data_IF_972854022338
#
_entry.id   IF_972854022338
#
_cell.length_a   1.000
_cell.length_b   1.000
_cell.length_c   1.000
_cell.angle_alpha   90.00
_cell.angle_beta   90.00
_cell.angle_gamma   90.00
#
_symmetry.space_group_name_H-M   'P 1'
#
loop_
_entity.id
_entity.type
_entity.pdbx_description
1 polymer ?
#
# COMPACT_ATOMS: atom_id res chain seq x y z
N UNK A 1 -70.24 28.61 -66.58
CA UNK A 1 -69.24 27.99 -66.19
C UNK A 1 -67.87 28.00 -66.77
N UNK A 2 -66.96 28.52 -66.07
CA UNK A 2 -65.55 27.94 -65.70
C UNK A 2 -64.58 27.88 -64.37
N UNK A 3 -64.63 27.16 -63.44
CA UNK A 3 -63.82 27.23 -62.33
C UNK A 3 -62.51 27.11 -62.34
N UNK A 4 -62.41 28.24 -61.06
CA UNK A 4 -61.23 28.49 -61.23
C UNK A 4 -60.43 27.60 -59.46
N UNK A 5 -59.32 26.58 -60.08
CA UNK A 5 -59.08 25.49 -59.02
C UNK A 5 -57.41 25.96 -58.88
N UNK A 6 -57.31 26.56 -57.59
CA UNK A 6 -55.62 26.92 -56.91
C UNK A 6 -55.20 25.32 -56.34
N UNK A 7 -54.07 25.14 -56.92
CA UNK A 7 -53.65 23.75 -56.16
C UNK A 7 -52.55 24.46 -55.17
N UNK A 8 -52.88 24.13 -53.99
CA UNK A 8 -51.80 24.16 -53.04
C UNK A 8 -51.20 23.16 -52.85
N UNK A 9 -49.27 23.32 -53.26
CA UNK A 9 -48.87 22.19 -52.96
C UNK A 9 -47.99 22.36 -51.81
N UNK A 10 -48.25 21.82 -50.55
CA UNK A 10 -47.52 21.70 -49.07
C UNK A 10 -46.31 20.96 -49.31
N UNK A 11 -44.98 21.94 -49.35
CA UNK A 11 -43.70 21.31 -49.09
C UNK A 11 -43.55 20.41 -47.64
N UNK A 12 -43.31 19.18 -47.63
CA UNK A 12 -43.33 18.90 -45.90
C UNK A 12 -41.76 18.50 -45.81
N UNK A 13 -40.99 19.53 -45.66
CA UNK A 13 -39.47 19.77 -45.20
C UNK A 13 -39.45 18.29 -44.03
N UNK A 14 -39.39 17.40 -44.19
CA UNK A 14 -39.01 16.15 -43.15
C UNK A 14 -37.63 16.42 -43.13
N UNK A 15 -37.20 17.03 -41.50
CA UNK A 15 -35.70 17.37 -40.78
C UNK A 15 -36.00 15.60 -40.66
N UNK A 16 -34.60 15.44 -40.52
CA UNK A 16 -34.42 13.78 -40.34
C UNK A 16 -33.46 14.94 -38.89
N UNK A 17 -33.83 14.67 -37.95
CA UNK A 17 -32.46 14.22 -36.27
C UNK A 17 -32.17 13.22 -36.16
N UNK A 18 -31.27 13.36 -37.17
CA UNK A 18 -29.99 12.19 -36.77
C UNK A 18 -29.30 12.29 -35.72
N UNK A 19 -30.37 11.69 -34.14
CA UNK A 19 -29.68 11.68 -33.42
C UNK A 19 -28.18 10.97 -33.25
N UNK A 20 -27.29 11.75 -32.72
CA UNK A 20 -26.09 11.31 -32.45
C UNK A 20 -26.39 10.69 -31.09
N UNK A 21 -26.23 9.13 -31.15
CA UNK A 21 -26.12 8.22 -30.16
C UNK A 21 -24.68 9.03 -29.46
N UNK A 22 -24.21 9.97 -28.57
CA UNK A 22 -23.28 10.01 -27.98
C UNK A 22 -23.17 8.22 -27.40
N UNK A 23 -21.97 7.22 -27.77
CA UNK A 23 -21.31 6.54 -27.45
C UNK A 23 -20.80 7.04 -26.06
N UNK A 24 -21.24 6.15 -25.28
CA UNK A 24 -20.74 6.75 -23.91
C UNK A 24 -19.32 5.85 -24.02
N UNK A 25 -18.42 6.50 -24.32
CA UNK A 25 -16.69 6.59 -24.43
C UNK A 25 -16.81 6.45 -22.95
N UNK A 26 -16.71 4.98 -22.41
CA UNK A 26 -15.60 5.09 -21.41
C UNK A 26 -14.79 6.33 -20.72
N UNK A 27 -14.41 6.57 -19.62
CA UNK A 27 -13.39 7.40 -19.22
C UNK A 27 -12.35 6.45 -19.26
N UNK A 28 -11.09 7.08 -20.04
CA UNK A 28 -9.52 6.04 -19.85
C UNK A 28 -9.12 5.11 -18.94
N UNK A 29 -9.55 5.97 -17.83
CA UNK A 29 -8.93 5.62 -16.41
C UNK A 29 -10.23 4.08 -16.40
N UNK A 30 -11.37 3.97 -16.97
CA UNK A 30 -12.31 2.80 -16.52
C UNK A 30 -11.63 1.98 -17.65
N UNK A 31 -10.99 2.22 -18.69
CA UNK A 31 -11.16 1.45 -19.89
C UNK A 31 -9.99 -0.11 -19.52
N UNK A 32 -10.00 -1.13 -19.42
CA UNK A 32 -9.16 -2.04 -18.56
C UNK A 32 -8.36 -2.37 -19.75
N UNK A 33 -7.94 -2.50 -20.89
CA UNK A 33 -7.50 -2.49 -21.93
C UNK A 33 -5.87 -1.29 -22.28
N UNK A 34 -6.06 -0.05 -21.14
CA UNK A 34 -5.29 0.55 -21.28
C UNK A 34 -4.10 0.21 -20.09
N UNK A 35 -2.83 0.42 -20.56
CA UNK A 35 -1.76 0.41 -20.02
C UNK A 35 -2.23 1.23 -18.14
N UNK A 36 -1.74 1.14 -17.22
CA UNK A 36 -2.64 1.87 -16.12
C UNK A 36 -1.53 2.79 -16.18
N UNK A 37 -0.56 3.63 -16.35
CA UNK A 37 0.03 4.42 -16.65
C UNK A 37 -0.60 5.81 -17.54
N UNK A 38 -1.52 4.83 -18.32
CA UNK A 38 -2.61 6.03 -19.51
C UNK A 38 -3.30 6.10 -18.33
N UNK A 39 -4.16 5.06 -17.64
CA UNK A 39 -5.03 5.06 -16.81
C UNK A 39 -4.87 6.15 -15.50
N UNK A 40 -3.82 6.32 -15.01
CA UNK A 40 -3.36 7.07 -13.94
C UNK A 40 -3.63 8.63 -14.46
N UNK A 41 -3.01 8.97 -15.86
CA UNK A 41 -2.73 10.12 -16.51
C UNK A 41 -4.16 10.66 -16.49
N UNK A 42 -5.22 10.00 -16.79
CA UNK A 42 -6.65 10.28 -16.92
C UNK A 42 -7.49 11.02 -15.50
N UNK A 43 -7.00 9.77 -14.96
CA UNK A 43 -7.60 9.79 -13.48
C UNK A 43 -7.01 10.96 -12.23
N UNK A 44 -5.97 11.09 -12.41
CA UNK A 44 -5.16 11.82 -11.16
C UNK A 44 -5.37 13.38 -11.50
N UNK A 45 -5.56 13.95 -12.57
CA UNK A 45 -5.74 15.24 -12.44
C UNK A 45 -7.22 15.81 -12.79
N UNK A 46 -8.24 14.64 -12.47
CA UNK A 46 -9.29 14.64 -12.16
C UNK A 46 -9.99 14.82 -10.26
N UNK A 47 -8.75 14.72 -9.59
CA UNK A 47 -8.90 14.32 -8.39
C UNK A 47 -8.81 15.26 -7.59
N UNK A 48 -9.62 15.68 -6.61
CA UNK A 48 -9.57 16.51 -5.95
C UNK A 48 -8.10 16.66 -5.16
N UNK A 49 -7.28 17.54 -4.50
CA UNK A 49 -6.82 17.71 -3.30
C UNK A 49 -6.75 16.48 -2.51
N UNK A 50 -7.73 16.72 -1.64
CA UNK A 50 -8.26 15.76 -0.71
C UNK A 50 -8.81 14.20 -1.33
N UNK A 51 -9.23 13.80 -2.14
CA UNK A 51 -9.38 12.80 -2.67
C UNK A 51 -7.80 12.55 -3.37
N UNK A 52 -6.75 13.02 -3.70
CA UNK A 52 -5.24 12.47 -3.69
C UNK A 52 -5.08 12.16 -2.22
N UNK A 53 -4.58 13.06 -1.49
CA UNK A 53 -4.36 12.88 0.20
C UNK A 53 -5.00 11.31 0.43
N UNK A 54 -6.04 11.38 0.29
CA UNK A 54 -7.00 10.01 1.05
C UNK A 54 -6.41 8.89 0.59
N UNK A 55 -5.69 8.72 -0.94
CA UNK A 55 -4.93 7.40 -1.39
C UNK A 55 -3.56 7.35 -1.10
N UNK A 56 -3.27 8.68 -0.15
CA UNK A 56 -2.34 7.95 0.39
C UNK A 56 -2.23 7.81 2.71
N UNK A 57 -3.23 6.98 2.52
CA UNK A 57 -4.06 6.76 4.06
C UNK A 57 -4.44 5.66 4.03
N UNK A 58 -4.73 5.25 5.48
CA UNK A 58 -4.91 4.26 5.60
C UNK A 58 -6.41 4.28 6.32
N UNK A 59 -7.40 3.63 6.13
CA UNK A 59 -8.46 3.82 6.91
C UNK A 59 -8.17 2.29 7.95
N UNK A 60 -8.45 2.51 9.44
CA UNK A 60 -7.58 2.01 10.42
C UNK A 60 -8.67 0.89 11.11
N UNK A 61 -9.07 -0.08 11.50
CA UNK A 61 -9.87 -0.72 12.56
C UNK A 61 -10.68 0.10 13.25
N UNK A 62 -9.72 0.75 13.96
CA UNK A 62 -9.99 1.52 15.07
C UNK A 62 -11.62 2.67 15.04
N UNK A 63 -11.17 3.11 13.59
CA UNK A 63 -12.44 3.79 12.77
C UNK A 63 -13.97 3.20 12.93
N UNK A 64 -14.06 2.41 12.77
CA UNK A 64 -14.92 1.43 12.35
C UNK A 64 -15.39 0.22 13.31
N UNK A 65 -14.52 -0.28 13.73
CA UNK A 65 -14.73 -1.47 15.24
C UNK A 65 -15.39 -0.89 16.07
N UNK A 66 -16.30 -2.04 16.23
CA UNK A 66 -17.52 -2.02 17.79
C UNK A 66 -17.35 -3.75 18.34
N UNK A 67 -16.64 -3.35 19.83
CA UNK A 67 -16.33 -4.84 20.58
C UNK A 67 -15.47 -6.09 19.45
N UNK A 68 -14.53 -5.52 18.24
CA UNK A 68 -13.89 -6.71 17.88
C UNK A 68 -15.19 -7.71 16.52
N UNK A 69 -15.66 -6.66 16.50
CA UNK A 69 -16.75 -6.89 14.84
C UNK A 69 -16.48 -5.52 14.13
N UNK A 70 -16.69 -5.24 12.70
CA UNK A 70 -17.07 -4.57 12.34
C UNK A 70 -18.40 -3.97 12.02
N UNK A 71 -18.38 -2.69 12.32
CA UNK A 71 -19.63 -1.70 11.78
C UNK A 71 -19.26 -0.64 10.52
N UNK A 72 -19.87 -1.10 9.42
CA UNK A 72 -20.35 -0.52 7.78
C UNK A 72 -20.87 0.50 8.23
N UNK A 73 -21.77 1.15 9.23
CA UNK A 73 -22.31 2.16 9.30
C UNK A 73 -21.39 3.27 9.93
N UNK A 74 -20.41 2.80 10.83
CA UNK A 74 -19.27 3.65 11.11
C UNK A 74 -18.65 3.94 10.54
N UNK A 75 -17.80 2.96 9.21
CA UNK A 75 -17.09 3.20 8.26
C UNK A 75 -17.58 3.97 7.12
N UNK A 76 -18.97 3.84 6.84
CA UNK A 76 -19.41 5.15 6.15
C UNK A 76 -19.74 6.08 6.67
N UNK A 77 -19.89 6.75 7.28
CA UNK A 77 -19.84 7.99 8.48
C UNK A 77 -18.28 8.11 8.81
N UNK A 78 -17.53 7.62 8.61
CA UNK A 78 -15.76 8.28 8.39
C UNK A 78 -15.42 8.42 7.45
N UNK A 79 -15.69 7.69 5.77
CA UNK A 79 -15.35 7.73 4.90
C UNK A 79 -16.10 8.34 4.39
N UNK A 80 -17.49 8.52 4.67
CA UNK A 80 -18.38 9.44 3.58
C UNK A 80 -18.64 9.37 2.02
N UNK A 81 -18.14 8.29 1.52
CA UNK A 81 -17.86 8.37 0.29
C UNK A 81 -16.57 8.54 -0.48
N UNK A 82 -15.38 8.89 0.13
CA UNK A 82 -14.61 9.01 0.13
C UNK A 82 -13.20 7.89 0.04
N UNK A 83 -12.87 7.46 -1.50
CA UNK A 83 -12.38 6.52 -1.23
C UNK A 83 -10.48 6.52 -0.82
N UNK A 84 -10.15 5.52 0.41
CA UNK A 84 -8.67 5.65 0.56
C UNK A 84 -7.32 4.57 0.30
N UNK A 85 -6.70 4.82 0.40
CA UNK A 85 -5.37 4.18 -0.33
C UNK A 85 -5.45 2.70 0.20
N UNK A 86 -5.43 2.32 1.63
CA UNK A 86 -5.43 1.10 1.63
C UNK A 86 -6.35 0.79 3.15
N UNK A 87 -7.45 -0.33 3.57
CA UNK A 87 -7.82 -0.67 4.84
C UNK A 87 -7.65 -1.89 5.07
N UNK A 88 -7.45 -2.25 6.54
CA UNK A 88 -7.01 -3.67 7.21
C UNK A 88 -8.22 -3.36 7.96
N UNK A 89 -8.09 -4.65 9.05
CA UNK A 89 -9.41 -5.22 9.86
C UNK A 89 -8.58 -6.52 9.87
N UNK A 90 -8.03 -6.43 11.32
CA UNK A 90 -7.48 -7.61 11.68
C UNK A 90 -6.92 -7.34 13.37
N UNK A 91 -7.57 -8.44 14.50
CA UNK A 91 -7.70 -9.70 13.95
C UNK A 91 -9.82 -9.78 13.91
N UNK A 92 -10.16 -10.41 13.08
CA UNK A 92 -11.93 -10.62 13.24
C UNK A 92 -11.86 -12.37 12.70
N UNK A 93 -13.06 -12.74 12.48
CA UNK A 93 -13.06 -14.37 11.92
C UNK A 93 -13.34 -13.82 10.23
N UNK A 94 -12.20 -14.93 9.19
CA UNK A 94 -12.50 -15.14 8.30
C UNK A 94 -13.90 -14.37 7.14
N UNK A 95 -14.76 -14.97 7.63
CA UNK A 95 -16.01 -14.47 7.54
C UNK A 95 -16.49 -13.16 7.87
N UNK A 96 -15.92 -12.29 8.96
CA UNK A 96 -16.44 -10.70 8.91
C UNK A 96 -15.81 -10.43 8.27
N UNK A 97 -14.01 -10.55 8.30
CA UNK A 97 -13.38 -9.58 6.98
C UNK A 97 -14.04 -9.70 5.51
N UNK A 98 -13.89 -10.82 4.96
CA UNK A 98 -14.76 -10.96 4.21
C UNK A 98 -15.93 -10.69 3.69
N UNK A 99 -17.19 -10.35 4.22
CA UNK A 99 -17.95 -9.26 4.78
C UNK A 99 -17.96 -8.21 5.08
N UNK A 100 -16.67 -7.45 5.32
CA UNK A 100 -16.33 -6.34 5.71
C UNK A 100 -15.88 -5.45 4.73
N UNK A 101 -15.10 -6.57 3.80
CA UNK A 101 -14.44 -6.07 2.43
C UNK A 101 -14.97 -6.10 1.42
N UNK A 102 -16.01 -7.27 1.16
CA UNK A 102 -17.01 -6.81 -0.13
C UNK A 102 -18.03 -6.15 -0.02
N UNK A 103 -18.46 -5.52 1.39
CA UNK A 103 -19.39 -4.23 1.47
C UNK A 103 -18.73 -3.14 1.50
N UNK A 104 -17.27 -2.87 2.11
CA UNK A 104 -16.66 -1.66 1.74
C UNK A 104 -16.50 -1.44 0.20
N UNK A 105 -16.13 -2.43 -0.54
CA UNK A 105 -15.53 -2.01 -1.73
C UNK A 105 -16.75 -2.03 -2.80
N UNK A 106 -18.05 -2.14 -2.60
CA UNK A 106 -19.19 -2.13 -3.27
C UNK A 106 -19.59 -0.61 -2.61
N UNK A 107 -19.66 -0.13 -1.75
CA UNK A 107 -20.13 1.18 -0.99
C UNK A 107 -18.90 2.41 -2.00
N UNK A 108 -17.40 2.29 -1.70
CA UNK A 108 -16.61 2.94 -2.68
C UNK A 108 -16.87 2.68 -3.90
N UNK A 109 -16.88 1.88 -4.58
CA UNK A 109 -17.43 1.76 -6.05
C UNK A 109 -19.42 2.35 -6.38
N UNK A 110 -19.94 2.65 -5.23
CA UNK A 110 -20.99 3.03 -5.77
C UNK A 110 -21.50 4.19 -5.04
N UNK A 111 -20.63 4.99 -4.43
CA UNK A 111 -20.75 6.35 -3.61
C UNK A 111 -19.84 7.22 -3.77
N UNK A 112 -18.57 6.54 -4.02
CA UNK A 112 -17.28 7.73 -3.96
C UNK A 112 -16.96 7.87 -5.59
N UNK A 113 -17.12 8.83 -5.71
CA UNK A 113 -17.33 9.94 -7.45
C UNK A 113 -16.45 9.37 -8.69
N UNK A 114 -15.21 8.51 -8.32
CA UNK A 114 -14.79 7.53 -9.34
C UNK A 114 -14.75 6.44 -9.02
N UNK A 115 -15.29 5.80 -7.72
CA UNK A 115 -14.90 4.05 -7.56
C UNK A 115 -13.93 3.82 -7.26
N UNK A 116 -13.21 4.30 -7.13
CA UNK A 116 -11.63 3.99 -6.71
C UNK A 116 -11.73 2.94 -5.40
N UNK A 117 -11.16 1.15 -5.94
CA UNK A 117 -11.33 0.57 -5.23
C UNK A 117 -10.22 0.63 -3.67
N UNK A 118 -10.49 0.55 -2.51
CA UNK A 118 -9.54 0.19 -1.74
C UNK A 118 -8.57 -0.96 -1.80
N UNK A 119 -7.43 -0.70 -1.32
CA UNK A 119 -6.67 -2.37 -1.27
C UNK A 119 -6.95 -2.93 -0.19
N UNK A 120 -7.44 -3.76 0.03
CA UNK A 120 -7.46 -4.52 1.46
C UNK A 120 -6.46 -5.19 2.28
N UNK A 121 -5.79 -4.74 2.98
CA UNK A 121 -4.20 -5.30 3.75
C UNK A 121 -4.50 -6.32 5.25
N UNK A 122 -3.28 -6.98 4.99
CA UNK A 122 -3.28 -8.33 6.05
C UNK A 122 -1.99 -8.20 6.44
N UNK A 123 -1.45 -8.75 8.00
CA UNK A 123 -0.78 -9.32 8.38
C UNK A 123 -0.62 -11.16 7.24
N UNK A 124 0.51 -11.46 7.51
CA UNK A 124 0.77 -12.85 6.72
C UNK A 124 2.21 -13.12 6.73
N UNK A 125 2.77 -12.99 7.76
CA UNK A 125 4.60 -13.02 7.89
C UNK A 125 4.64 -15.04 7.90
N UNK A 126 3.49 -15.59 8.58
CA UNK A 126 3.08 -17.52 8.63
C UNK A 126 1.93 -17.84 8.39
N UNK A 127 1.12 -17.41 7.70
CA UNK A 127 -0.09 -17.34 7.69
C UNK A 127 -1.09 -15.68 7.80
N UNK A 128 -2.22 -15.88 7.15
CA UNK A 128 -3.25 -14.75 6.72
C UNK A 128 -3.20 -14.82 8.50
N UNK A 129 -3.55 -13.30 9.23
CA UNK A 129 -3.72 -13.10 10.46
C UNK A 129 -5.21 -12.99 10.66
N UNK A 130 -6.16 -13.79 10.64
CA UNK A 130 -7.44 -13.72 10.81
C UNK A 130 -8.17 -14.98 11.52
N UNK A 131 -9.20 -15.39 12.29
CA UNK A 131 -9.04 -16.24 12.73
C UNK A 131 -10.01 -17.75 11.73
N UNK A 132 -9.71 -18.63 11.77
CA UNK A 132 -9.77 -19.71 10.63
C UNK A 132 -9.23 -20.29 9.85
N UNK A 133 -7.77 -18.86 9.68
CA UNK A 133 -6.76 -19.20 8.23
C UNK A 133 -5.74 -20.16 9.18
N UNK A 134 -5.11 -20.90 8.15
CA UNK A 134 -3.82 -21.93 8.71
C UNK A 134 -2.91 -21.06 9.19
N UNK A 135 -2.06 -21.85 10.72
CA UNK A 135 -0.57 -21.60 10.94
C UNK A 135 0.31 -22.28 10.76
N UNK A 136 1.30 -21.75 10.24
CA UNK A 136 2.90 -21.86 9.74
C UNK A 136 3.79 -21.87 10.92
N UNK A 137 4.72 -22.72 10.94
CA UNK A 137 5.95 -22.34 11.82
C UNK A 137 6.48 -21.02 10.90
N UNK A 138 6.49 -20.46 12.26
CA UNK A 138 7.14 -18.67 12.12
C UNK A 138 8.96 -18.97 11.24
N UNK A 139 8.79 -17.61 10.98
CA UNK A 139 10.14 -17.35 9.45
C UNK A 139 11.38 -18.05 9.83
N UNK A 140 11.84 -17.89 11.50
CA UNK A 140 12.94 -18.78 11.61
C UNK A 140 13.06 -20.01 11.72
N UNK A 141 12.12 -20.72 11.94
CA UNK A 141 11.89 -22.56 11.50
C UNK A 141 11.68 -22.60 10.06
N UNK A 142 11.12 -21.86 9.40
CA UNK A 142 10.94 -22.33 7.67
C UNK A 142 12.39 -22.02 7.19
N UNK A 143 13.43 -20.91 7.85
CA UNK A 143 14.40 -20.77 7.36
C UNK A 143 15.58 -22.21 7.66
N UNK A 144 15.21 -22.41 8.86
CA UNK A 144 15.88 -23.73 9.28
C UNK A 144 15.89 -25.27 8.18
N UNK A 145 14.84 -24.89 7.43
CA UNK A 145 14.82 -26.10 6.54
C UNK A 145 15.01 -25.98 5.36
N UNK A 146 16.02 -24.84 5.13
CA UNK A 146 16.71 -24.73 4.01
C UNK A 146 15.86 -25.16 2.41
N UNK A 147 14.72 -24.98 2.32
CA UNK A 147 14.36 -25.72 1.44
C UNK A 147 13.17 -23.56 1.22
N UNK A 148 13.84 -23.19 0.29
CA UNK A 148 12.62 -22.68 -0.58
C UNK A 148 11.71 -22.62 -1.28
N UNK A 149 12.15 -23.89 -1.91
CA UNK A 149 10.13 -24.28 -2.29
C UNK A 149 9.69 -24.83 -1.68
N UNK A 150 9.52 -25.25 -0.66
CA UNK A 150 8.87 -25.42 0.89
C UNK A 150 8.11 -24.18 1.21
N UNK A 151 8.85 -23.01 1.36
CA UNK A 151 8.12 -21.69 1.52
C UNK A 151 7.39 -21.08 0.13
N UNK A 152 7.99 -21.61 -0.88
CA UNK A 152 7.11 -21.17 -1.89
C UNK A 152 5.88 -21.56 -2.32
N UNK A 153 5.36 -23.21 -1.74
CA UNK A 153 4.32 -23.42 -1.40
C UNK A 153 3.06 -22.82 -0.40
N UNK A 154 3.99 -22.91 0.72
CA UNK A 154 3.50 -22.35 1.68
C UNK A 154 3.13 -21.02 1.53
N UNK A 155 3.68 -20.03 0.78
CA UNK A 155 2.69 -19.22 0.33
C UNK A 155 2.11 -18.64 -0.36
N UNK A 156 2.17 -19.66 -1.21
CA UNK A 156 0.69 -20.14 -2.21
C UNK A 156 -0.29 -20.49 -1.70
N UNK A 157 -0.49 -21.22 -0.96
CA UNK A 157 -1.65 -21.30 0.12
C UNK A 157 -1.89 -20.05 1.04
N UNK A 158 -1.27 -18.98 1.62
CA UNK A 158 -1.33 -18.33 2.58
C UNK A 158 -2.03 -16.83 1.04
N UNK A 159 -1.23 -16.95 -0.03
CA UNK A 159 -1.90 -15.99 -1.00
C UNK A 159 -3.74 -16.55 -1.37
N UNK A 160 -3.61 -18.22 -1.53
CA UNK A 160 -4.55 -18.52 -1.72
C UNK A 160 -6.29 -18.23 -0.53
N UNK A 161 -5.16 -18.48 0.90
CA UNK A 161 -6.67 -17.87 1.56
C UNK A 161 -6.80 -16.43 2.19
N UNK A 162 -5.58 -15.10 1.87
CA UNK A 162 -5.67 -13.76 1.49
C UNK A 162 -6.58 -13.81 0.32
N UNK A 163 -6.44 -14.18 -1.06
CA UNK A 163 -7.55 -14.02 -1.90
C UNK A 163 -8.67 -14.74 -1.66
N UNK A 164 -9.45 -15.41 -0.70
CA UNK A 164 -10.66 -15.76 -0.90
C UNK A 164 -11.40 -14.97 0.08
N UNK A 165 -10.70 -14.17 1.07
CA UNK A 165 -10.98 -12.79 1.81
C UNK A 165 -11.24 -11.91 1.27
N UNK A 166 -10.42 -11.64 0.44
CA UNK A 166 -10.83 -10.52 -0.69
C UNK A 166 -9.34 -9.58 0.02
N UNK A 167 -8.35 -9.86 0.40
CA UNK A 167 -7.10 -9.07 0.62
C UNK A 167 -6.34 -9.04 -0.68
N UNK A 168 -5.75 -8.01 -0.83
CA UNK A 168 -4.88 -7.13 -1.70
C UNK A 168 -3.56 -7.18 -1.53
N UNK A 169 -3.10 -7.02 -0.27
CA UNK A 169 -2.07 -6.58 0.14
C UNK A 169 -1.56 -7.52 1.35
N UNK A 170 -0.17 -8.33 1.66
CA UNK A 170 0.07 -8.73 2.71
C UNK A 170 1.39 -8.39 3.33
N UNK A 171 1.19 -7.94 4.54
CA UNK A 171 2.74 -7.00 5.36
C UNK A 171 3.60 -7.82 5.47
N UNK A 172 4.24 -8.54 4.40
CA UNK A 172 5.13 -9.78 4.74
C UNK A 172 5.98 -10.10 3.19
N UNK A 173 7.17 -10.55 3.09
CA UNK A 173 7.85 -10.91 3.88
C UNK A 173 9.00 -10.14 4.92
N UNK A 174 9.25 -10.29 6.09
CA UNK A 174 10.43 -9.41 6.84
C UNK A 174 11.95 -10.17 6.19
N UNK A 175 12.59 -8.87 5.54
CA UNK A 175 13.85 -9.49 4.80
C UNK A 175 15.06 -8.66 6.31
N UNK A 176 14.66 -8.52 6.93
CA UNK A 176 15.78 -8.19 7.70
C UNK A 176 17.08 -9.06 8.10
N UNK A 177 17.67 -8.76 8.67
CA UNK A 177 19.27 -9.62 8.88
C UNK A 177 18.63 -9.67 10.83
N UNK A 178 18.89 -11.11 10.87
CA UNK A 178 19.14 -11.25 12.90
C UNK A 178 20.48 -11.25 12.73
N UNK A 179 21.28 -10.11 13.44
CA UNK A 179 22.15 -10.30 13.96
C UNK A 179 22.07 -9.38 15.17
N UNK A 180 21.17 -9.18 16.01
CA UNK A 180 21.04 -8.83 17.44
C UNK A 180 19.96 -9.93 18.28
N UNK A 181 20.63 -11.00 18.77
CA UNK A 181 19.74 -11.76 19.09
C UNK A 181 19.41 -11.47 20.69
N UNK A 182 19.02 -10.59 20.98
CA UNK A 182 18.09 -10.08 22.30
C UNK A 182 17.07 -9.20 21.71
N UNK A 183 16.99 -9.12 20.13
CA UNK A 183 16.16 -8.58 19.69
C UNK A 183 15.01 -9.27 19.71
N UNK A 184 13.33 -9.04 20.13
CA UNK A 184 12.25 -9.56 20.31
C UNK A 184 11.48 -10.12 18.78
N UNK A 185 12.00 -9.74 17.86
CA UNK A 185 11.25 -10.10 16.38
C UNK A 185 12.77 -10.65 15.66
N UNK A 186 13.45 -11.32 16.10
CA UNK A 186 14.09 -12.45 15.65
C UNK A 186 13.62 -13.32 15.20
N UNK A 187 12.41 -13.82 15.81
CA UNK A 187 11.75 -14.87 14.83
C UNK A 187 11.14 -14.59 13.49
N UNK A 188 10.31 -13.47 13.40
CA UNK A 188 10.05 -13.20 12.23
C UNK A 188 10.87 -13.00 11.03
N UNK A 189 12.26 -13.04 11.07
CA UNK A 189 13.38 -13.28 10.26
C UNK A 189 14.04 -14.43 9.72
N UNK A 190 14.00 -14.34 8.08
CA UNK A 190 14.76 -15.29 7.53
C UNK A 190 16.37 -16.37 8.42
N UNK A 191 16.91 -15.90 9.22
CA UNK A 191 17.46 -16.03 9.63
C UNK A 191 18.93 -14.70 9.60
N UNK A 192 20.16 -15.19 10.14
CA UNK A 192 21.42 -13.78 10.23
C UNK A 192 21.99 -13.91 8.36
N UNK A 193 22.00 -14.84 7.57
CA UNK A 193 22.34 -14.83 6.35
C UNK A 193 22.13 -14.31 4.92
N UNK A 194 22.25 -13.30 4.74
CA UNK A 194 22.01 -12.30 3.47
C UNK A 194 21.55 -13.08 2.59
N UNK A 195 21.78 -14.00 1.79
CA UNK A 195 22.00 -14.98 1.11
C UNK A 195 20.26 -15.80 1.13
N UNK A 196 20.43 -16.47 2.28
CA UNK A 196 19.29 -17.07 2.76
C UNK A 196 18.24 -16.28 3.02
N UNK A 197 17.89 -15.20 3.26
CA UNK A 197 17.47 -14.49 3.51
C UNK A 197 16.42 -13.90 2.56
N UNK A 198 17.45 -13.86 1.40
CA UNK A 198 16.65 -13.32 -0.05
C UNK A 198 16.53 -14.55 -0.72
N UNK A 199 16.99 -15.76 -0.53
CA UNK A 199 16.68 -17.23 -1.50
C UNK A 199 14.77 -17.28 -0.45
N UNK A 200 14.62 -17.04 0.77
CA UNK A 200 13.78 -17.29 1.53
C UNK A 200 12.35 -16.25 0.96
N UNK A 201 13.00 -15.26 0.91
CA UNK A 201 12.29 -14.26 0.64
C UNK A 201 11.69 -13.71 -0.84
N UNK A 202 12.44 -14.14 -1.54
CA UNK A 202 12.52 -14.37 -3.31
C UNK A 202 10.82 -15.51 -3.30
N UNK A 203 11.02 -16.76 -2.60
CA UNK A 203 10.13 -17.76 -2.58
C UNK A 203 8.62 -17.66 -2.29
N UNK A 204 9.00 -16.48 -0.95
CA UNK A 204 7.72 -16.34 -0.29
C UNK A 204 6.67 -15.41 -1.26
N UNK A 205 7.13 -14.14 -1.63
CA UNK A 205 6.72 -13.43 -2.57
C UNK A 205 6.37 -13.94 -3.89
N UNK A 206 6.89 -15.02 -4.69
CA UNK A 206 6.50 -15.87 -5.66
C UNK A 206 4.97 -16.54 -5.35
N UNK A 207 5.00 -16.68 -4.08
CA UNK A 207 4.07 -17.80 -3.47
C UNK A 207 2.38 -16.99 -3.73
N UNK A 208 2.87 -15.82 -3.10
CA UNK A 208 2.23 -14.68 -3.06
C UNK A 208 1.61 -14.31 -4.42
N UNK A 209 2.42 -14.20 -5.39
CA UNK A 209 2.28 -13.63 -6.59
C UNK A 209 1.72 -14.90 -7.54
N UNK A 210 1.51 -15.95 -7.47
CA UNK A 210 0.15 -17.01 -8.12
C UNK A 210 -1.17 -16.61 -7.99
N UNK A 211 -1.07 -15.40 -6.96
CA UNK A 211 -2.71 -15.08 -6.71
C UNK A 211 -2.89 -13.84 -6.72
N UNK A 212 -1.77 -13.02 -7.23
CA UNK A 212 -2.03 -11.44 -7.58
C UNK A 212 -2.06 -10.92 -6.09
N UNK A 213 -1.59 -11.03 -5.00
CA UNK A 213 -1.27 -10.61 -4.22
C UNK A 213 0.06 -9.89 -3.24
N UNK A 214 -0.44 -8.33 -3.89
CA UNK A 214 0.99 -7.85 -3.37
C UNK A 214 1.91 -8.13 -2.50
N UNK A 215 2.88 -8.34 -2.07
CA UNK A 215 4.03 -8.82 -0.66
C UNK A 215 4.59 -7.15 -0.30
N UNK A 216 4.79 -7.26 0.77
CA UNK A 216 5.34 -5.86 1.38
C UNK A 216 6.72 -5.97 2.03
N UNK A 217 7.99 -6.40 1.26
CA UNK A 217 8.57 -6.41 2.06
C UNK A 217 9.24 -5.14 3.01
N UNK A 218 9.74 -6.08 4.09
CA UNK A 218 9.85 -5.22 5.24
C UNK A 218 11.30 -5.19 6.04
N UNK A 219 11.72 -4.88 7.23
CA UNK A 219 11.97 -3.46 7.14
C UNK A 219 12.76 -2.39 6.51
N UNK A 220 12.38 -2.20 5.60
CA UNK A 220 13.57 -1.53 4.46
C UNK A 220 13.67 -0.12 5.71
N UNK A 221 15.22 -0.15 6.17
CA UNK A 221 15.92 -0.85 6.08
C UNK A 221 17.16 -1.33 7.23
N UNK A 222 17.62 -2.55 7.57
CA UNK A 222 18.52 -2.93 8.88
C UNK A 222 18.10 -2.67 10.24
N UNK A 223 16.42 -3.27 10.26
CA UNK A 223 15.54 -2.84 11.42
C UNK A 223 16.50 -3.94 12.64
N UNK A 224 16.78 -5.60 11.78
CA UNK A 224 16.75 -6.47 12.73
C UNK A 224 18.03 -6.21 13.53
N UNK A 225 19.05 -5.07 13.86
CA UNK A 225 20.03 -5.01 14.11
C UNK A 225 20.21 -3.93 15.37
N UNK A 226 19.28 -3.87 16.10
CA UNK A 226 19.25 -2.28 16.79
C UNK A 226 20.20 -2.89 18.20
N UNK A 227 20.50 -1.48 18.05
CA UNK A 227 21.38 -1.57 19.73
C UNK A 227 20.67 -2.16 20.93
N UNK A 228 21.86 -3.04 21.62
CA UNK A 228 20.79 -3.38 22.91
C UNK A 228 20.18 -4.47 22.37
N UNK A 229 19.52 -4.80 21.15
CA UNK A 229 18.72 -5.61 20.95
C UNK A 229 17.10 -5.00 21.48
N UNK A 230 16.83 -3.71 22.04
CA UNK A 230 15.86 -2.75 22.53
C UNK A 230 15.16 -2.63 21.06
N UNK A 231 13.60 -2.94 20.70
CA UNK A 231 12.72 -2.52 19.70
C UNK A 231 13.18 -1.00 19.54
N UNK A 232 12.90 -0.43 17.87
CA UNK A 232 13.22 0.81 17.36
C UNK A 232 14.45 1.32 17.57
N UNK A 233 15.01 1.02 18.75
CA UNK A 233 16.52 1.30 18.43
C UNK A 233 17.40 1.60 17.30
N UNK A 234 18.34 2.00 18.03
CA UNK A 234 19.07 2.94 16.13
C UNK A 234 20.03 1.27 15.75
N UNK A 235 20.35 1.62 14.89
CA UNK A 235 20.94 0.80 13.93
C UNK A 235 22.47 1.44 14.02
N UNK A 236 23.83 1.08 14.72
CA UNK A 236 24.86 1.50 13.99
C UNK A 236 25.45 0.84 13.00
N UNK A 237 26.34 1.46 11.93
CA UNK A 237 26.91 0.78 11.02
C UNK A 237 27.17 1.73 9.85
N UNK A 238 28.44 1.05 9.31
CA UNK A 238 28.81 2.29 7.81
C UNK A 238 28.50 1.66 6.62
N UNK A 239 28.55 2.48 6.06
CA UNK A 239 27.87 2.03 4.20
C UNK A 239 28.36 0.79 4.22
N UNK A 240 29.43 0.39 4.23
CA UNK A 240 29.96 -1.01 3.63
C UNK A 240 29.34 -2.29 4.11
N UNK A 241 28.23 -2.05 5.60
CA UNK A 241 27.72 -2.89 6.21
C UNK A 241 26.33 -2.89 5.46
N UNK A 242 25.58 -1.73 5.58
CA UNK A 242 24.71 -1.21 5.06
C UNK A 242 24.38 -1.72 3.66
N UNK A 243 25.16 -2.14 2.34
CA UNK A 243 25.28 -2.41 1.22
C UNK A 243 25.55 -3.95 1.04
N UNK A 244 26.82 -4.23 1.77
CA UNK A 244 27.18 -5.76 1.55
C UNK A 244 26.20 -6.77 2.05
N UNK A 245 25.46 -6.66 3.69
CA UNK A 245 24.71 -6.89 4.21
C UNK A 245 23.34 -6.87 4.20
N UNK A 246 22.25 -5.50 5.09
CA UNK A 246 21.59 -5.11 4.85
C UNK A 246 20.66 -5.08 3.54
N UNK A 247 21.22 -4.36 2.55
CA UNK A 247 20.74 -4.41 1.00
C UNK A 247 20.70 -5.01 0.44
N UNK A 248 21.37 -6.63 0.59
CA UNK A 248 21.43 -8.00 -0.37
C UNK A 248 19.87 -8.06 -0.43
N UNK A 249 19.39 -8.04 0.52
CA UNK A 249 18.29 -9.15 0.18
C UNK A 249 16.80 -8.02 -0.67
N UNK A 250 16.78 -6.93 0.01
CA UNK A 250 16.10 -5.98 -1.23
C UNK A 250 16.21 -6.13 -1.90
N UNK A 251 17.48 -5.30 -2.33
CA UNK A 251 18.46 -5.20 -3.98
C UNK A 251 17.90 -6.56 -5.01
N UNK A 252 18.08 -7.58 -4.06
CA UNK A 252 17.45 -9.09 -5.66
C UNK A 252 16.13 -9.02 -5.28
N UNK A 253 15.20 -9.13 -4.09
CA UNK A 253 13.78 -8.68 -4.33
C UNK A 253 13.18 -7.71 -4.95
N UNK A 254 13.77 -6.18 -5.45
CA UNK A 254 13.13 -5.47 -6.15
C UNK A 254 13.90 -5.71 -7.41
N UNK A 255 14.75 -6.23 -8.14
CA UNK A 255 15.28 -6.22 -9.34
C UNK A 255 14.77 -7.81 -9.94
N UNK A 256 14.92 -8.63 -8.99
CA UNK A 256 14.02 -9.47 -9.46
C UNK A 256 12.64 -9.67 -9.91
N UNK A 257 12.13 -9.06 -8.64
CA UNK A 257 10.79 -9.67 -8.53
C UNK A 257 9.62 -8.55 -8.61
N UNK A 258 10.22 -6.83 -8.66
CA UNK A 258 9.57 -5.78 -8.71
C UNK A 258 8.10 -5.21 -7.77
N UNK A 259 8.17 -5.84 -6.64
CA UNK A 259 7.23 -5.73 -6.00
C UNK A 259 6.74 -4.50 -5.57
N UNK A 260 5.15 -4.51 -5.42
CA UNK A 260 4.34 -3.14 -5.91
C UNK A 260 4.48 -2.27 -4.26
N UNK A 261 4.89 -2.69 -3.51
CA UNK A 261 4.94 -2.17 -2.06
C UNK A 261 5.85 -2.44 -0.97
N UNK A 262 6.82 -1.60 -0.62
CA UNK A 262 8.06 -1.81 0.54
C UNK A 262 7.61 -1.30 2.09
N UNK A 263 7.34 -1.50 3.01
CA UNK A 263 7.39 -0.90 3.93
C UNK A 263 9.09 -0.41 5.10
N UNK A 264 8.57 0.66 5.10
CA UNK A 264 10.08 1.52 6.02
C UNK A 264 9.97 0.99 7.20
N UNK A 265 11.51 0.94 7.68
CA UNK A 265 11.19 0.72 9.07
C UNK A 265 11.33 2.12 10.26
N UNK A 266 11.14 1.81 11.74
CA UNK A 266 11.33 2.58 12.79
C UNK A 266 12.82 3.27 12.76
N UNK A 267 13.46 2.58 13.06
CA UNK A 267 14.95 2.63 13.48
C UNK A 267 15.61 3.73 12.36
N UNK A 268 16.72 4.37 13.11
CA UNK A 268 17.79 5.10 12.06
C UNK A 268 18.34 4.32 12.01
N UNK A 269 19.27 4.86 10.91
CA UNK A 269 20.86 3.74 10.48
C UNK A 269 22.35 5.11 11.14
N UNK A 270 23.20 4.48 11.31
CA UNK A 270 23.52 5.81 11.67
C UNK A 270 23.56 7.10 11.73
N UNK A 271 22.44 7.32 12.63
CA UNK A 271 21.81 8.69 13.25
C UNK A 271 20.73 8.98 12.48
N UNK A 272 20.87 8.84 11.11
CA UNK A 272 19.62 9.06 9.98
C UNK A 272 18.55 8.41 9.79
N UNK A 273 16.81 9.32 10.40
CA UNK A 273 16.03 8.48 10.50
C UNK A 273 15.41 8.33 9.45
N UNK A 274 15.40 6.71 8.83
CA UNK A 274 14.89 6.38 7.97
C UNK A 274 13.13 6.82 7.42
N UNK A 275 12.37 6.82 7.85
CA UNK A 275 11.41 7.41 7.69
C UNK A 275 11.48 8.89 6.90
N UNK A 276 12.21 9.84 7.51
CA UNK A 276 12.38 11.34 7.29
C UNK A 276 13.13 11.42 5.92
N UNK A 277 14.18 10.42 5.36
CA UNK A 277 15.62 10.34 4.67
C UNK A 277 15.07 10.30 3.66
N UNK A 278 15.36 11.16 2.47
CA UNK A 278 15.62 11.10 1.14
C UNK A 278 16.87 10.11 0.56
N UNK A 279 18.16 10.18 1.11
CA UNK A 279 19.07 9.12 0.89
C UNK A 279 18.37 7.87 0.89
N UNK A 280 17.56 7.80 1.94
CA UNK A 280 16.89 5.86 1.85
C UNK A 280 15.97 5.47 1.49
N UNK A 281 15.14 6.69 1.28
CA UNK A 281 13.92 6.15 0.12
C UNK A 281 13.82 6.73 -0.92
N UNK A 282 14.16 7.96 -1.45
CA UNK A 282 14.39 8.05 -3.00
C UNK A 282 15.87 7.52 -3.44
N UNK A 283 17.28 7.92 -2.75
CA UNK A 283 18.63 7.95 -3.81
C UNK A 283 18.80 6.31 -3.61
N UNK A 284 18.68 5.86 -2.59
CA UNK A 284 19.01 4.14 -2.59
C UNK A 284 17.57 3.40 -2.68
N UNK A 285 16.42 3.57 -2.21
CA UNK A 285 15.48 2.96 -3.31
C UNK A 285 14.88 3.35 -4.32
N UNK A 286 14.60 4.06 -4.71
CA UNK A 286 14.11 4.57 -6.11
C UNK A 286 15.12 4.53 -7.49
N UNK A 287 16.23 5.27 -6.56
CA UNK A 287 17.19 5.80 -8.09
C UNK A 287 18.56 4.36 -8.29
N UNK A 288 18.96 3.91 -6.73
CA UNK A 288 19.67 2.93 -6.97
C UNK A 288 19.34 1.44 -7.06
N UNK A 289 18.10 1.15 -6.57
CA UNK A 289 17.65 -0.39 -6.20
C UNK A 289 16.55 -0.32 -7.45
N UNK A 290 16.04 0.74 -7.93
CA UNK A 290 15.15 0.97 -9.11
C UNK A 290 13.83 0.60 -8.60
N UNK A 291 13.26 1.00 -7.16
CA UNK A 291 12.05 0.23 -7.04
C UNK A 291 10.99 1.52 -7.62
N UNK A 292 10.43 0.76 -8.20
CA UNK A 292 8.93 1.29 -8.66
C UNK A 292 7.80 1.67 -8.47
N UNK A 293 7.89 0.85 -6.97
CA UNK A 293 6.32 0.45 -6.47
C UNK A 293 5.79 1.75 -4.82
N UNK A 294 5.46 1.79 -4.20
CA UNK A 294 5.06 2.93 -2.77
C UNK A 294 5.23 2.25 -1.76
N UNK A 295 6.06 3.49 -1.54
CA UNK A 295 6.44 2.96 0.08
C UNK A 295 5.46 3.41 1.38
N UNK A 296 4.72 2.19 2.06
CA UNK A 296 4.00 2.36 2.84
C UNK A 296 5.07 2.54 4.26
N UNK A 297 4.42 3.04 5.06
CA UNK A 297 4.80 3.73 6.39
C UNK A 297 4.35 2.42 7.21
N UNK A 298 5.82 2.04 8.51
CA UNK A 298 5.05 1.41 9.61
C UNK A 298 4.19 2.08 10.41
N UNK A 299 3.77 1.47 11.47
CA UNK A 299 3.01 1.81 12.06
C UNK A 299 3.41 2.93 13.34
N UNK A 300 2.68 4.54 12.73
CA UNK A 300 3.38 5.46 13.58
C UNK A 300 4.32 5.48 13.23
N UNK A 301 5.20 5.19 12.51
CA UNK A 301 6.74 5.78 11.83
C UNK A 301 6.78 7.28 11.67
N UNK A 302 6.10 8.18 10.79
CA UNK A 302 5.36 8.71 10.35
C UNK A 302 5.85 10.67 12.05
N UNK A 303 5.13 9.83 12.99
CA UNK A 303 4.74 10.41 13.81
C UNK A 303 6.29 10.43 14.99
N UNK A 304 6.51 9.10 14.80
CA UNK A 304 8.01 8.86 15.63
C UNK A 304 9.44 9.77 14.66
N UNK A 305 9.08 10.40 13.78
CA UNK A 305 9.85 11.82 13.54
C UNK A 305 10.07 13.18 14.66
N UNK A 306 9.14 13.46 15.31
CA UNK A 306 8.63 14.43 16.13
C UNK A 306 8.75 14.08 17.67
N UNK A 307 8.26 12.21 17.79
CA UNK A 307 7.63 12.08 19.59
C UNK A 307 8.98 11.12 19.28
N UNK A 308 9.64 10.74 18.93
CA UNK A 308 11.11 9.42 19.02
C UNK A 308 12.11 10.06 18.19
N UNK A 309 12.59 10.28 17.35
CA UNK A 309 13.69 10.89 16.47
C UNK A 309 13.78 12.27 17.23
N UNK A 310 13.22 13.41 17.26
CA UNK A 310 13.09 14.74 17.27
C UNK A 310 13.91 15.36 16.30
N UNK A 311 13.63 14.83 14.75
CA UNK A 311 13.99 15.18 13.29
C UNK A 311 12.65 16.54 13.27
N UNK A 312 11.49 16.23 13.94
CA UNK A 312 10.35 17.11 13.13
C UNK A 312 10.25 17.55 14.65
N UNK A 313 9.62 19.40 14.58
CA UNK A 313 9.20 19.82 15.42
C UNK A 313 7.71 19.78 15.53
N UNK A 314 6.71 18.91 14.67
CA UNK A 314 5.58 18.32 15.34
C UNK A 314 4.99 17.47 13.93
N UNK A 315 3.45 17.30 14.10
CA UNK A 315 3.30 16.11 13.60
C UNK A 315 3.43 16.46 11.65
N UNK A 316 2.95 17.99 11.54
CA UNK A 316 2.79 18.52 10.18
C UNK A 316 4.23 18.67 9.85
N UNK A 317 5.26 19.00 10.27
CA UNK A 317 6.80 19.05 9.56
C UNK A 317 6.95 17.54 9.73
N UNK A 318 6.85 16.81 10.44
CA UNK A 318 6.83 15.12 10.16
C UNK A 318 6.36 14.80 9.15
N UNK A 319 5.27 14.96 8.74
CA UNK A 319 4.31 14.85 7.49
C UNK A 319 5.01 15.30 5.87
N UNK A 320 6.03 16.35 5.90
CA UNK A 320 6.48 17.13 5.24
C UNK A 320 8.29 16.07 4.97
N UNK A 321 8.49 16.20 6.08
CA UNK A 321 9.57 15.24 5.76
C UNK A 321 9.93 14.16 5.46
N UNK A 322 8.24 13.09 5.55
CA UNK A 322 8.29 12.07 5.20
C UNK A 322 7.83 12.12 4.07
N UNK A 323 7.06 12.53 3.11
CA UNK A 323 6.34 12.82 2.19
C UNK A 323 7.74 12.94 1.19
N UNK A 324 8.67 14.51 1.00
CA UNK A 324 9.58 14.52 0.80
C UNK A 324 10.76 13.45 0.73
N UNK A 325 10.62 12.96 1.62
CA UNK A 325 12.13 11.68 1.88
C UNK A 325 11.40 10.36 0.52
N UNK A 326 10.03 10.05 0.23
CA UNK A 326 9.56 9.48 -0.68
C UNK A 326 9.02 8.33 0.02
N UNK A 327 8.58 8.77 1.50
CA UNK A 327 7.19 7.79 1.69
C UNK A 327 5.62 8.07 1.13
N UNK A 328 5.03 7.15 0.67
CA UNK A 328 3.75 7.50 -0.03
C UNK A 328 2.54 7.29 0.78
N UNK A 329 2.43 6.35 1.56
CA UNK A 329 1.06 5.92 2.04
C UNK A 329 1.41 5.56 3.65
N UNK A 330 0.89 6.28 4.06
CA UNK A 330 0.20 6.83 6.27
C UNK A 330 -0.15 5.33 6.00
N UNK A 331 0.15 4.65 6.85
CA UNK A 331 -0.38 3.06 7.62
C UNK A 331 -1.55 3.38 8.81
N UNK A 332 -1.00 4.63 9.89
CA UNK A 332 -1.32 5.05 10.50
C UNK A 332 -1.21 6.61 11.20
N UNK A 333 -2.12 7.35 11.85
CA UNK A 333 -2.25 8.52 11.74
C UNK A 333 -3.08 9.47 11.04
N UNK A 334 -2.97 10.76 10.85
CA UNK A 334 -3.47 11.60 10.34
C UNK A 334 -2.72 12.72 9.62
N UNK A 335 -1.68 12.39 9.88
CA UNK A 335 -0.77 13.44 9.38
C UNK A 335 -0.74 13.91 8.25
N UNK A 336 -0.86 13.24 7.20
CA UNK A 336 -0.91 13.62 5.38
C UNK A 336 -2.61 14.29 5.59
N UNK A 337 -3.24 14.17 6.11
CA UNK A 337 -4.38 14.60 5.67
C UNK A 337 -4.53 16.60 6.04
N UNK A 338 -3.45 16.44 7.10
CA UNK A 338 -2.75 17.38 7.24
C UNK A 338 -2.83 18.92 6.64
N UNK A 339 -1.73 17.96 5.56
CA UNK A 339 -0.69 18.95 4.15
C UNK A 339 -1.78 19.26 3.34
N UNK A 340 -3.09 19.01 3.07
CA UNK A 340 -4.32 20.21 2.34
C UNK A 340 -4.02 21.31 2.54
N UNK A 341 -3.97 21.73 3.71
CA UNK A 341 -3.86 23.32 3.67
C UNK A 341 -2.99 23.80 3.58
N UNK A 342 -1.87 23.32 3.90
CA UNK A 342 -0.21 23.62 3.52
C UNK A 342 0.26 24.00 1.74
N UNK A 343 -0.43 22.86 1.27
CA UNK A 343 -0.26 22.78 -0.68
C UNK A 343 -1.89 24.34 -0.67
N UNK A 344 -2.64 24.01 -0.21
CA UNK A 344 -3.34 25.57 -0.56
C UNK A 344 -2.97 26.85 -0.30
N UNK A 345 -1.98 26.72 0.61
CA UNK A 345 -1.34 28.20 1.18
C UNK A 345 0.42 28.05 0.50
N UNK A 346 0.39 27.53 -0.36
CA UNK A 346 1.75 27.25 -0.98
C UNK A 346 2.95 26.87 -0.27
N UNK A 347 2.85 26.47 0.85
CA UNK A 347 3.75 26.37 2.46
C UNK A 347 4.44 24.86 1.83
N UNK A 348 3.71 23.67 0.74
CA UNK A 348 4.13 22.94 0.24
C UNK A 348 4.08 22.36 -1.21
N UNK A 349 4.78 21.92 -1.84
CA UNK A 349 4.49 21.72 -2.98
C UNK A 349 4.00 20.54 -3.78
N UNK A 350 2.76 20.89 -4.29
CA UNK A 350 2.05 19.62 -5.12
C UNK A 350 3.04 18.66 -5.94
N UNK A 351 3.82 18.70 -6.24
CA UNK A 351 4.74 17.99 -6.89
C UNK A 351 5.17 16.76 -5.70
N UNK A 352 4.94 16.80 -4.72
CA UNK A 352 5.64 15.65 -4.02
C UNK A 352 4.00 15.09 -3.54
#
# INVERSE_FOLDING_TARGET
MISYKYLITTFVVLFSTSTFSQQNVLPAYKNPKLPPEVRVRDLLPRLTLKEKLSQMQHIQSGQYDVNQSPNLAKLYAFSKGISYGCIEGFPYTSEQYTKLIFHTQKYLKEKSRFGIPVIPVMEGLHGTVQDGSTIYPQSIALASTFNPSLVYKMAGFIGAEAKSMGVKQVLAPDLDLTRELRWGRVEETFGEDPFLVAEMGMAYIRGLDEHKIISTPKHFIAHGTPLGGLNLASVEGGRRQLFNLYLQPFEKVIKTLHPLSIMNCYSSYDGEAITGSSYFLTDLLRKTLGFKGYVYSDWGSIEMLSSFHKTATDNMDAAQQAVRAGLDLEASGEDYAGLEKLVIDKQFDIKY
#
